data_IF_443308751179
#
_entry.id   IF_443308751179
#
_cell.length_a   1.000
_cell.length_b   1.000
_cell.length_c   1.000
_cell.angle_alpha   90.00
_cell.angle_beta   90.00
_cell.angle_gamma   90.00
#
_symmetry.space_group_name_H-M   'P 1'
#
loop_
_entity.id
_entity.type
_entity.pdbx_description
1 polymer ?
#
# COMPACT_ATOMS: atom_id res chain seq x y z
N UNK A 1 8.84 16.63 15.24
CA UNK A 1 8.43 16.54 13.94
C UNK A 1 7.57 15.42 13.34
N UNK A 2 6.13 15.41 14.19
CA UNK A 2 5.49 14.00 14.32
C UNK A 2 4.95 13.72 12.43
N UNK A 3 5.09 12.38 12.22
CA UNK A 3 4.84 12.39 10.78
C UNK A 3 3.44 11.93 10.95
N UNK A 4 2.70 11.86 11.85
CA UNK A 4 1.44 11.43 12.31
C UNK A 4 0.06 11.48 11.24
N UNK A 5 0.52 12.26 9.81
CA UNK A 5 -0.69 12.63 8.78
C UNK A 5 -0.12 11.77 7.55
N UNK A 6 1.06 11.44 7.58
CA UNK A 6 1.34 11.07 6.09
C UNK A 6 1.07 10.18 5.35
N UNK A 7 0.58 10.62 4.56
CA UNK A 7 -0.30 9.21 3.41
C UNK A 7 0.58 9.23 2.01
N UNK A 8 0.44 8.24 1.62
CA UNK A 8 1.41 7.98 0.42
C UNK A 8 0.81 7.36 -0.59
N UNK A 9 1.11 7.72 -2.49
CA UNK A 9 0.85 7.49 -3.17
C UNK A 9 1.43 6.10 -3.45
N UNK A 10 0.65 4.89 -3.82
CA UNK A 10 1.72 3.42 -4.09
C UNK A 10 1.02 2.62 -5.23
N UNK A 11 2.02 2.72 -5.85
CA UNK A 11 2.02 1.32 -6.74
C UNK A 11 2.40 0.01 -6.61
N UNK A 12 1.61 -0.77 -6.75
CA UNK A 12 1.70 -2.14 -6.82
C UNK A 12 2.06 -2.65 -8.00
N UNK A 13 3.32 -3.12 -8.74
CA UNK A 13 3.54 -3.53 -10.32
C UNK A 13 3.13 -5.32 -10.10
N UNK A 14 2.35 -5.35 -11.21
CA UNK A 14 1.84 -7.10 -11.29
C UNK A 14 1.40 -7.57 -9.83
N UNK A 15 0.65 -6.70 -9.46
CA UNK A 15 -0.65 -6.74 -8.42
C UNK A 15 -1.44 -7.96 -8.27
N UNK A 16 -1.81 -8.79 -10.06
CA UNK A 16 -2.15 -10.30 -10.27
C UNK A 16 -1.47 -10.72 -9.52
N UNK A 17 -0.15 -10.65 -9.80
CA UNK A 17 0.40 -12.18 -9.50
C UNK A 17 0.93 -12.35 -7.75
N UNK A 18 1.17 -13.57 -7.44
CA UNK A 18 0.99 -13.93 -5.90
C UNK A 18 1.96 -12.97 -5.05
N UNK A 19 2.54 -12.26 -5.81
CA UNK A 19 3.77 -11.05 -4.22
C UNK A 19 2.78 -10.36 -4.79
N UNK A 20 2.49 -9.52 -6.13
CA UNK A 20 1.69 -8.69 -5.78
C UNK A 20 -0.07 -8.44 -4.66
N UNK A 21 -0.27 -9.63 -4.74
CA UNK A 21 -1.73 -9.73 -4.14
C UNK A 21 -1.31 -10.23 -2.75
N UNK A 22 -0.01 -10.56 -2.12
CA UNK A 22 0.80 -10.36 -0.49
C UNK A 22 0.42 -9.11 -0.04
N UNK A 23 1.46 -8.17 -1.09
CA UNK A 23 1.67 -6.81 -1.00
C UNK A 23 0.42 -5.78 -0.59
N UNK A 24 -1.25 -6.44 -1.14
CA UNK A 24 -1.99 -5.54 -1.16
C UNK A 24 -2.39 -5.70 0.42
N UNK A 25 -2.31 -7.59 0.83
CA UNK A 25 -2.95 -7.91 2.11
C UNK A 25 -1.84 -7.29 2.91
N UNK A 26 -1.12 -7.13 2.85
CA UNK A 26 0.18 -6.45 4.19
C UNK A 26 -0.51 -4.85 4.24
N UNK A 27 -0.55 -4.31 3.04
CA UNK A 27 -0.66 -2.91 3.00
C UNK A 27 -2.23 -2.89 3.64
N UNK A 28 -2.97 -3.70 3.51
CA UNK A 28 -4.62 -3.58 4.65
C UNK A 28 -3.92 -3.77 5.80
N UNK A 29 -3.40 -5.04 6.49
CA UNK A 29 -3.59 -5.18 7.46
C UNK A 29 -2.46 -4.37 8.26
N UNK A 30 -1.57 -3.67 7.90
CA UNK A 30 -0.76 -2.75 8.70
C UNK A 30 -1.72 -1.12 8.74
N UNK A 31 -3.11 -1.19 8.13
CA UNK A 31 -3.26 0.30 7.58
C UNK A 31 -2.69 1.53 7.32
N UNK A 32 -1.73 1.10 6.11
CA UNK A 32 -0.62 1.81 5.71
C UNK A 32 -1.34 2.77 5.18
N UNK A 33 -1.24 3.81 5.51
CA UNK A 33 -1.59 5.23 4.48
C UNK A 33 -1.64 5.42 3.77
N UNK A 34 -1.93 4.85 2.74
CA UNK A 34 -1.89 4.93 1.28
C UNK A 34 -3.29 6.34 0.99
N UNK A 35 -2.49 6.86 0.56
CA UNK A 35 -3.32 8.27 -0.51
C UNK A 35 -4.25 7.65 -1.80
N UNK A 36 -3.26 7.08 -2.73
CA UNK A 36 -3.96 6.36 -3.94
C UNK A 36 -3.18 5.44 -4.11
N UNK A 37 -3.81 4.34 -4.38
CA UNK A 37 -3.22 2.87 -5.02
C UNK A 37 -3.35 3.05 -6.20
N UNK A 38 -2.53 2.34 -7.01
CA UNK A 38 -2.09 1.85 -8.31
C UNK A 38 -1.78 0.42 -8.01
N UNK A 39 -2.48 -0.72 -8.77
CA UNK A 39 -2.76 -1.88 -8.73
C UNK A 39 -2.87 -2.27 -10.53
#
# INVERSE_FOLDING_TARGET
MSNENRRFNVAVVGATGAVGETMLSILAERNFPVATLYA
#
